data_IF_016739986610
#
_entry.id   IF_016739986610
#
_cell.length_a   1.000
_cell.length_b   1.000
_cell.length_c   1.000
_cell.angle_alpha   90.00
_cell.angle_beta   90.00
_cell.angle_gamma   90.00
#
_symmetry.space_group_name_H-M   'P 1'
#
loop_
_entity.id
_entity.type
_entity.pdbx_description
1 polymer ?
#
# COMPACT_ATOMS: atom_id res chain seq x y z
N UNK A 1 -27.72 -9.95 21.03
CA UNK A 1 -27.13 -9.81 19.22
C UNK A 1 -25.87 -10.28 19.27
N UNK A 2 -25.47 -11.04 17.68
CA UNK A 2 -24.31 -11.61 17.85
C UNK A 2 -23.49 -10.72 17.40
N UNK A 3 -21.95 -11.12 17.73
CA UNK A 3 -20.88 -10.66 17.22
C UNK A 3 -19.91 -11.29 16.13
N UNK A 4 -19.49 -11.53 15.09
CA UNK A 4 -18.89 -12.38 14.61
C UNK A 4 -17.19 -11.56 14.16
N UNK A 5 -16.11 -12.79 14.48
CA UNK A 5 -14.76 -12.35 14.04
C UNK A 5 -14.20 -12.99 13.04
N UNK A 6 -13.62 -12.70 11.96
CA UNK A 6 -13.10 -13.45 10.82
C UNK A 6 -11.53 -13.16 10.38
N UNK A 7 -10.74 -14.18 10.59
CA UNK A 7 -9.46 -14.47 10.21
C UNK A 7 -9.29 -14.95 8.64
N UNK A 8 -9.40 -13.80 8.05
CA UNK A 8 -9.27 -14.15 6.28
C UNK A 8 -7.83 -14.24 5.66
N UNK A 9 -7.73 -16.02 5.44
CA UNK A 9 -7.03 -16.12 4.58
C UNK A 9 -6.98 -15.93 3.32
N UNK A 10 -5.48 -16.31 2.67
CA UNK A 10 -5.60 -16.79 1.05
C UNK A 10 -7.41 -17.57 0.43
N UNK A 11 -6.74 -18.37 0.83
CA UNK A 11 -8.16 -19.69 0.49
C UNK A 11 -9.33 -20.01 1.38
N UNK A 12 -9.04 -19.87 2.62
CA UNK A 12 -9.95 -19.80 3.91
C UNK A 12 -10.00 -18.74 4.67
N UNK A 13 -11.34 -18.37 5.31
CA UNK A 13 -11.75 -17.68 6.42
C UNK A 13 -12.08 -18.61 7.51
N UNK A 14 -11.26 -18.20 8.81
CA UNK A 14 -12.30 -18.68 10.24
C UNK A 14 -12.86 -17.93 10.44
N UNK A 15 -13.65 -18.30 11.23
CA UNK A 15 -15.47 -17.67 11.38
C UNK A 15 -15.58 -18.07 12.81
N UNK A 16 -15.82 -16.56 13.78
CA UNK A 16 -15.92 -16.91 15.23
C UNK A 16 -17.51 -16.56 15.17
N UNK A 17 -18.42 -16.88 15.72
CA UNK A 17 -19.81 -16.40 16.06
C UNK A 17 -19.76 -16.54 17.68
N UNK A 18 -20.59 -15.02 18.15
CA UNK A 18 -20.81 -15.66 19.64
C UNK A 18 -21.84 -14.95 19.37
N UNK A 19 -22.99 -15.92 19.81
CA UNK A 19 -24.26 -15.85 20.22
C UNK A 19 -24.51 -14.78 21.25
N UNK A 20 -25.62 -13.85 21.35
CA UNK A 20 -26.40 -13.41 22.54
C UNK A 20 -26.32 -13.97 23.70
N UNK A 21 -26.33 -15.44 24.04
CA UNK A 21 -26.74 -16.38 25.07
C UNK A 21 -24.82 -16.73 25.28
N UNK A 22 -24.12 -16.53 24.56
CA UNK A 22 -22.72 -16.55 24.99
C UNK A 22 -22.34 -17.89 24.22
N UNK A 23 -23.21 -18.26 24.23
CA UNK A 23 -22.41 -19.40 23.23
C UNK A 23 -21.43 -18.85 21.52
N UNK A 24 -20.38 -20.06 21.47
CA UNK A 24 -19.27 -19.47 20.49
C UNK A 24 -19.51 -20.73 19.41
N UNK A 25 -19.97 -20.14 18.45
CA UNK A 25 -19.26 -21.13 16.92
C UNK A 25 -18.07 -21.22 16.40
N UNK A 26 -17.38 -21.85 15.76
CA UNK A 26 -15.96 -21.71 15.18
C UNK A 26 -16.60 -22.59 13.61
N UNK A 27 -16.46 -21.74 13.10
CA UNK A 27 -16.07 -22.38 11.65
C UNK A 27 -15.19 -22.32 10.25
N UNK A 28 -14.76 -23.05 9.53
CA UNK A 28 -13.32 -22.51 8.63
C UNK A 28 -14.54 -22.44 7.19
N UNK A 29 -14.29 -22.01 6.44
CA UNK A 29 -14.98 -21.69 5.16
C UNK A 29 -13.78 -20.92 4.25
N UNK A 30 -13.95 -21.11 2.60
CA UNK A 30 -14.23 -20.71 1.85
C UNK A 30 -13.98 -19.66 1.34
N UNK A 31 -12.45 -18.70 1.38
CA UNK A 31 -12.35 -17.44 1.22
C UNK A 31 -13.33 -16.79 -0.03
N UNK A 32 -15.16 -15.96 0.16
CA UNK A 32 -15.84 -15.55 -0.82
C UNK A 32 -15.87 -14.59 -0.41
N UNK A 33 -15.89 -13.45 -1.00
CA UNK A 33 -16.34 -12.30 -0.08
C UNK A 33 -18.03 -11.84 -0.41
N UNK A 34 -18.88 -13.15 -0.65
CA UNK A 34 -20.56 -12.74 -0.98
C UNK A 34 -20.51 -13.54 0.20
N UNK A 35 -20.25 -14.88 0.55
CA UNK A 35 -20.23 -15.77 1.64
C UNK A 35 -19.77 -14.99 3.14
N UNK A 36 -18.84 -14.35 2.89
CA UNK A 36 -18.56 -13.70 4.55
C UNK A 36 -19.38 -12.26 4.84
N UNK A 37 -19.66 -11.58 3.63
CA UNK A 37 -21.01 -10.84 4.09
C UNK A 37 -22.20 -11.05 4.33
N UNK A 38 -22.43 -12.21 4.08
CA UNK A 38 -23.74 -13.03 4.47
C UNK A 38 -23.84 -13.64 6.05
N UNK A 39 -22.27 -14.36 6.08
CA UNK A 39 -21.80 -14.65 7.35
C UNK A 39 -21.91 -13.72 8.74
N UNK A 40 -21.71 -12.05 7.80
CA UNK A 40 -21.78 -10.83 8.99
C UNK A 40 -23.02 -10.09 9.17
N UNK A 41 -24.13 -10.61 8.27
CA UNK A 41 -25.48 -10.06 8.27
C UNK A 41 -26.01 -10.68 9.66
N UNK A 42 -26.56 -9.12 10.16
CA UNK A 42 -27.24 -9.11 11.30
C UNK A 42 -26.51 -8.95 12.49
N UNK A 43 -25.11 -9.35 12.75
CA UNK A 43 -23.90 -9.15 13.87
C UNK A 43 -24.11 -7.77 14.00
N UNK A 44 -23.93 -7.08 15.57
CA UNK A 44 -23.71 -5.45 15.68
C UNK A 44 -22.48 -5.30 16.39
N UNK A 45 -21.49 -6.33 16.14
CA UNK A 45 -19.76 -6.47 16.20
C UNK A 45 -19.34 -7.13 15.17
N UNK A 46 -18.60 -6.53 14.13
CA UNK A 46 -17.94 -7.49 12.78
C UNK A 46 -16.60 -6.81 12.87
N UNK A 47 -15.37 -7.86 13.20
CA UNK A 47 -14.35 -7.62 13.36
C UNK A 47 -13.65 -8.80 12.31
N UNK A 48 -12.61 -8.18 11.02
CA UNK A 48 -12.03 -9.15 10.35
C UNK A 48 -10.82 -8.26 10.08
N UNK A 49 -9.74 -10.05 10.80
CA UNK A 49 -8.25 -9.65 10.24
C UNK A 49 -8.01 -9.92 9.06
N UNK A 50 -7.34 -9.87 8.09
CA UNK A 50 -6.72 -10.11 6.53
C UNK A 50 -5.21 -10.42 6.54
N UNK A 51 -4.76 -10.99 5.83
CA UNK A 51 -3.65 -11.53 4.98
C UNK A 51 -3.36 -10.84 3.27
N UNK A 52 -4.85 -10.82 3.08
CA UNK A 52 -4.70 -10.24 1.93
C UNK A 52 -3.55 -9.34 1.20
N UNK A 53 -3.46 -8.41 1.54
CA UNK A 53 -2.06 -7.31 1.64
C UNK A 53 -0.57 -7.67 1.51
N UNK A 54 -0.29 -9.06 2.80
CA UNK A 54 0.54 -9.16 2.85
C UNK A 54 1.16 -10.14 1.47
N UNK A 55 -0.06 -10.60 1.43
CA UNK A 55 0.08 -12.00 0.28
C UNK A 55 0.42 -11.64 -1.31
N UNK A 56 -0.53 -10.60 -1.20
CA UNK A 56 -0.47 -9.63 -2.15
C UNK A 56 1.31 -8.65 -3.01
N UNK A 57 1.90 -8.56 -1.56
CA UNK A 57 2.53 -7.92 -1.33
C UNK A 57 4.10 -8.74 -1.96
N UNK A 58 3.49 -10.19 -1.26
CA UNK A 58 4.80 -11.53 -1.39
C UNK A 58 4.80 -11.87 -2.72
N UNK A 59 3.29 -12.08 -3.30
CA UNK A 59 3.11 -12.74 -4.45
C UNK A 59 3.14 -11.70 -6.04
N UNK A 60 3.60 -9.97 -4.95
CA UNK A 60 3.53 -9.34 -6.15
C UNK A 60 2.37 -9.25 -7.02
N UNK A 61 0.94 -9.14 -6.79
CA UNK A 61 0.18 -9.42 -7.38
C UNK A 61 -0.52 -8.10 -7.56
N UNK A 62 0.22 -6.85 -6.80
CA UNK A 62 -0.39 -5.48 -6.38
C UNK A 62 -0.94 -4.75 -8.03
N UNK A 63 -1.53 -4.03 -7.92
CA UNK A 63 -1.60 -2.84 -9.03
C UNK A 63 -0.59 -1.68 -9.79
N UNK A 64 -0.29 -2.05 -10.55
CA UNK A 64 0.69 -1.45 -11.43
C UNK A 64 0.88 0.65 -10.43
N UNK A 65 2.05 0.47 -10.22
CA UNK A 65 2.10 1.67 -9.50
C UNK A 65 2.85 2.25 -9.78
N UNK A 66 2.47 3.76 -9.66
CA UNK A 66 3.45 5.08 -10.09
C UNK A 66 4.25 5.58 -8.60
N UNK A 67 5.55 5.26 -8.63
CA UNK A 67 6.17 5.88 -7.62
C UNK A 67 6.64 7.71 -7.90
N UNK A 68 6.03 8.77 -6.75
CA UNK A 68 6.29 9.65 -7.43
C UNK A 68 7.13 10.28 -6.04
N UNK A 69 8.44 11.11 -6.63
CA UNK A 69 9.44 11.24 -5.67
C UNK A 69 10.21 12.86 -5.93
N UNK A 70 11.24 12.83 -5.45
CA UNK A 70 11.84 14.67 -5.57
C UNK A 70 12.42 14.14 -6.55
N UNK A 71 13.00 15.32 -7.66
CA UNK A 71 14.06 15.31 -8.72
C UNK A 71 15.37 14.82 -8.14
N UNK A 72 16.18 13.94 -8.61
CA UNK A 72 17.65 13.06 -8.29
C UNK A 72 17.35 11.93 -7.15
N UNK A 73 16.21 11.61 -6.91
CA UNK A 73 15.65 10.47 -5.99
C UNK A 73 15.20 9.34 -6.27
N UNK A 74 14.85 8.99 -7.26
CA UNK A 74 14.24 8.26 -8.52
C UNK A 74 14.42 7.08 -8.16
N UNK A 75 16.18 6.36 -7.83
CA UNK A 75 16.71 5.35 -7.39
C UNK A 75 16.53 5.12 -6.39
N UNK A 76 16.07 6.52 -5.39
CA UNK A 76 16.29 5.62 -3.57
C UNK A 76 15.71 4.18 -3.12
N UNK A 77 14.54 3.91 -4.22
CA UNK A 77 14.05 3.22 -3.92
C UNK A 77 14.91 1.53 -4.41
N UNK A 78 15.72 1.57 -5.77
CA UNK A 78 16.58 0.60 -5.66
C UNK A 78 17.72 0.27 -4.49
N UNK A 79 18.48 1.71 -4.07
CA UNK A 79 19.12 1.30 -3.07
C UNK A 79 19.08 0.89 -1.68
N UNK A 80 17.90 0.99 -1.14
CA UNK A 80 16.87 0.88 0.22
C UNK A 80 17.49 1.09 1.48
N UNK A 81 18.38 0.90 2.20
CA UNK A 81 18.96 1.30 3.24
C UNK A 81 20.27 1.09 3.56
N UNK A 82 20.80 0.79 1.76
CA UNK A 82 22.11 0.19 1.70
C UNK A 82 22.91 -0.59 2.14
N UNK A 83 22.36 -1.63 2.70
CA UNK A 83 22.85 -2.69 3.48
C UNK A 83 23.10 -4.07 2.27
N UNK A 84 24.55 -4.58 2.17
CA UNK A 84 24.75 -5.79 1.14
C UNK A 84 24.01 -6.93 1.82
N UNK A 85 23.24 -8.07 1.25
CA UNK A 85 22.73 -9.09 1.48
C UNK A 85 23.57 -9.55 1.92
N UNK A 86 24.49 -10.07 1.16
CA UNK A 86 26.31 -10.71 1.08
C UNK A 86 27.23 -9.49 1.17
N UNK A 87 28.32 -9.73 1.79
CA UNK A 87 29.25 -8.56 2.07
C UNK A 87 30.40 -8.69 1.12
N UNK A 88 30.77 -10.53 0.33
CA UNK A 88 31.59 -10.88 -0.24
C UNK A 88 31.09 -10.79 -1.86
N UNK A 89 29.84 -10.70 -1.55
CA UNK A 89 29.14 -10.99 -3.12
C UNK A 89 29.98 -9.89 -4.22
N UNK A 90 30.55 -10.54 -5.33
CA UNK A 90 31.08 -9.73 -6.09
C UNK A 90 29.69 -9.12 -7.17
N UNK A 91 28.70 -9.87 -7.35
CA UNK A 91 27.17 -9.35 -7.73
C UNK A 91 26.29 -9.55 -7.17
N UNK A 92 26.10 -8.05 -6.46
CA UNK A 92 24.74 -7.78 -5.68
C UNK A 92 23.39 -8.14 -5.93
N UNK A 93 23.12 -9.09 -5.95
CA UNK A 93 21.30 -8.72 -6.76
C UNK A 93 19.89 -8.58 -5.84
N UNK A 94 19.51 -7.53 -5.84
CA UNK A 94 18.54 -6.80 -4.90
C UNK A 94 17.12 -7.45 -5.72
N UNK A 95 16.23 -7.51 -5.10
CA UNK A 95 14.67 -7.21 -5.41
C UNK A 95 14.34 -6.19 -5.81
N UNK A 96 13.94 -6.87 -7.21
CA UNK A 96 13.63 -5.62 -8.43
C UNK A 96 12.27 -4.71 -7.37
N UNK A 97 11.80 -3.15 -7.15
CA UNK A 97 11.20 -2.04 -6.70
C UNK A 97 9.84 -2.91 -7.14
N UNK A 98 8.69 -3.02 -6.37
CA UNK A 98 7.38 -2.88 -6.60
C UNK A 98 6.38 -2.05 -7.30
N UNK A 99 6.77 -0.40 -7.08
CA UNK A 99 6.74 0.29 -8.39
C UNK A 99 7.04 0.07 -9.59
N UNK A 100 6.10 0.30 -10.88
CA UNK A 100 6.23 -0.53 -11.99
C UNK A 100 6.89 1.08 -12.77
N UNK A 101 6.77 2.14 -12.25
CA UNK A 101 7.47 3.19 -12.53
C UNK A 101 7.69 4.53 -11.66
N UNK A 102 9.01 4.96 -12.03
CA UNK A 102 8.96 6.55 -10.93
C UNK A 102 9.20 7.48 -11.92
N UNK A 103 8.37 8.55 -11.07
CA UNK A 103 8.27 9.92 -11.45
C UNK A 103 8.26 10.94 -10.60
N UNK A 104 9.81 11.73 -11.16
CA UNK A 104 10.79 12.33 -10.34
C UNK A 104 10.25 13.71 -10.73
N UNK A 105 9.77 14.75 -9.41
CA UNK A 105 9.44 16.00 -9.43
C UNK A 105 10.28 17.17 -8.82
N UNK A 106 9.61 18.63 -8.50
CA UNK A 106 10.45 19.39 -8.11
C UNK A 106 9.24 19.18 -6.53
N UNK A 107 9.26 20.28 -6.00
CA UNK A 107 8.84 20.06 -4.51
C UNK A 107 9.13 19.70 -3.25
N UNK A 108 10.59 19.82 -3.48
CA UNK A 108 11.79 19.36 -2.27
C UNK A 108 11.68 20.39 -0.87
N UNK A 109 11.52 20.25 0.46
CA UNK A 109 11.57 20.72 1.75
C UNK A 109 12.82 20.49 2.17
N UNK A 110 13.03 21.34 2.82
CA UNK A 110 14.63 21.11 3.36
C UNK A 110 14.24 20.61 4.97
N UNK A 111 15.01 20.06 5.87
CA UNK A 111 14.92 20.14 7.38
C UNK A 111 14.54 20.99 7.96
N UNK A 112 13.65 21.76 7.81
CA UNK A 112 13.71 22.91 8.51
C UNK A 112 11.78 22.81 8.17
N UNK A 113 12.01 22.50 7.50
CA UNK A 113 10.36 22.23 6.52
C UNK A 113 10.43 23.20 5.61
N UNK A 114 11.27 24.27 5.55
CA UNK A 114 11.30 25.38 4.63
C UNK A 114 11.36 25.01 2.85
N UNK A 115 10.52 25.54 1.67
CA UNK A 115 10.14 24.48 0.53
C UNK A 115 11.80 25.61 -0.25
N UNK A 116 12.70 24.41 -0.65
CA UNK A 116 13.87 25.04 -1.54
C UNK A 116 13.63 24.56 -2.93
N UNK A 117 13.03 23.77 -3.18
CA UNK A 117 12.36 23.74 -5.23
C UNK A 117 11.17 23.59 -4.75
N UNK A 118 10.32 24.58 -5.95
CA UNK A 118 8.89 24.74 -5.92
C UNK A 118 8.35 23.43 -6.16
N UNK A 119 6.98 22.96 -6.02
CA UNK A 119 6.28 21.96 -6.56
C UNK A 119 5.86 22.25 -7.79
N UNK A 120 6.52 21.73 -8.45
CA UNK A 120 5.89 21.61 -10.34
C UNK A 120 5.78 19.66 -10.24
N UNK A 121 4.46 19.98 -10.68
CA UNK A 121 4.10 18.58 -11.23
C UNK A 121 3.12 18.57 -12.49
N UNK A 122 2.88 18.20 -13.72
CA UNK A 122 2.44 18.16 -14.92
C UNK A 122 1.03 17.13 -15.26
N UNK A 123 0.05 17.46 -15.10
CA UNK A 123 -1.27 16.89 -14.96
C UNK A 123 -1.73 16.31 -16.04
N UNK A 124 -0.45 16.55 -17.28
CA UNK A 124 -0.56 15.96 -18.53
C UNK A 124 0.22 14.32 -18.27
N UNK A 125 1.32 14.57 -18.16
CA UNK A 125 2.22 13.27 -17.76
C UNK A 125 1.55 12.36 -16.42
N UNK A 126 0.95 12.96 -15.39
CA UNK A 126 0.17 12.29 -14.77
C UNK A 126 -0.81 11.04 -15.53
N UNK A 127 -1.61 11.88 -16.38
CA UNK A 127 -2.50 11.68 -17.08
C UNK A 127 -1.94 10.05 -17.97
N UNK A 128 -0.48 10.56 -18.75
CA UNK A 128 0.08 9.69 -19.62
C UNK A 128 0.04 8.39 -18.90
N UNK A 129 0.37 8.45 -17.71
CA UNK A 129 0.51 7.04 -16.92
C UNK A 129 -0.50 6.56 -16.43
N UNK A 130 -1.78 7.20 -16.30
CA UNK A 130 -2.77 6.34 -16.22
C UNK A 130 -3.35 5.42 -17.42
N UNK A 131 -3.31 6.63 -18.63
CA UNK A 131 -3.46 5.89 -19.81
C UNK A 131 -2.75 4.75 -20.34
N UNK A 132 -1.48 4.34 -19.41
CA UNK A 132 -0.76 3.76 -19.59
C UNK A 132 -0.91 2.29 -18.92
N UNK A 133 -1.98 2.54 -18.17
CA UNK A 133 -2.03 1.13 -17.42
C UNK A 133 -1.89 1.38 -15.79
N UNK A 134 -1.57 2.63 -15.64
CA UNK A 134 -1.25 2.47 -13.90
C UNK A 134 -2.51 2.58 -13.28
N UNK A 135 -2.28 2.19 -12.24
CA UNK A 135 -4.11 2.41 -11.10
C UNK A 135 -3.19 2.52 -9.91
N UNK A 136 -2.42 2.37 -9.55
CA UNK A 136 -1.92 2.88 -7.82
C UNK A 136 -0.81 4.52 -8.18
N UNK A 137 -0.84 5.03 -6.95
CA UNK A 137 0.39 5.96 -6.92
C UNK A 137 0.49 6.15 -5.69
N UNK A 138 2.03 5.76 -5.19
CA UNK A 138 2.47 5.78 -4.20
C UNK A 138 3.51 7.28 -3.77
N UNK A 139 3.60 8.68 -3.10
CA UNK A 139 4.15 9.57 -3.16
C UNK A 139 4.76 9.37 -1.78
N UNK A 140 6.18 9.95 -2.20
CA UNK A 140 7.54 9.82 -1.08
C UNK A 140 8.13 11.37 -1.45
N UNK A 141 8.10 11.84 -0.09
CA UNK A 141 8.79 13.48 -0.85
C UNK A 141 9.68 13.40 0.67
N UNK A 142 10.93 13.95 -0.11
CA UNK A 142 12.58 14.26 0.96
C UNK A 142 11.80 14.80 2.28
N UNK A 143 11.51 14.67 3.25
CA UNK A 143 11.22 15.66 5.05
C UNK A 143 9.56 16.14 4.99
N UNK A 144 8.66 15.44 3.95
CA UNK A 144 7.21 14.71 3.33
C UNK A 144 6.48 15.36 4.79
N UNK A 145 6.58 14.20 5.63
CA UNK A 145 6.38 14.55 7.52
C UNK A 145 6.07 15.59 7.91
N UNK A 146 6.97 16.87 7.47
CA UNK A 146 7.37 17.85 8.40
C UNK A 146 6.45 19.03 7.27
N UNK A 147 6.07 18.91 5.98
CA UNK A 147 5.20 19.26 5.24
C UNK A 147 4.69 18.53 4.45
N UNK A 148 3.34 17.94 4.69
CA UNK A 148 2.89 17.08 4.36
C UNK A 148 1.45 17.49 3.01
N UNK A 149 1.46 18.74 2.92
CA UNK A 149 0.80 19.59 1.96
C UNK A 149 1.25 19.67 0.39
N UNK A 150 2.43 19.41 -0.15
CA UNK A 150 2.92 18.83 -1.19
C UNK A 150 2.25 17.65 -1.63
N UNK A 151 2.55 16.40 -1.22
CA UNK A 151 1.77 15.00 -0.69
C UNK A 151 0.30 15.41 -1.34
N UNK A 152 -0.07 16.04 -0.40
CA UNK A 152 -2.05 16.41 0.14
C UNK A 152 -2.37 16.78 -1.91
N UNK A 153 -1.47 18.29 -2.54
CA UNK A 153 -1.90 18.71 -3.42
C UNK A 153 -1.15 17.65 -4.47
N UNK A 154 -0.56 16.68 -4.27
CA UNK A 154 -0.37 15.81 -5.09
C UNK A 154 -1.34 14.81 -5.16
N UNK A 155 -1.83 14.33 -4.22
CA UNK A 155 -2.83 13.25 -4.48
C UNK A 155 -4.17 14.02 -4.84
N UNK A 156 -4.37 15.36 -4.67
CA UNK A 156 -5.25 15.44 -4.95
C UNK A 156 -5.90 15.99 -6.80
N UNK A 157 -4.63 15.72 -7.48
CA UNK A 157 -4.37 15.53 -8.78
C UNK A 157 -4.34 14.06 -9.67
N UNK A 158 -4.32 13.30 -8.57
CA UNK A 158 -4.40 12.15 -8.90
C UNK A 158 -5.73 11.31 -9.06
#
# INVERSE_FOLDING_TARGET
MSRVWMDQGGTFTDVVRVAASGDVAIEKVPTDDAALRTLADGAVDVRRGTTAATNALLERTGAPTLLITNRGFGDAIQFGDGRRPDLFALAIQRPAPLATTVLEIGGRIDATGAEVDPLAIDRAELRAHWDGGIRSVAIVLIHGPLCPEHERRIATLC
#
